data_IF_794522538449
#
_entry.id   IF_794522538449
#
_cell.length_a   1.000
_cell.length_b   1.000
_cell.length_c   1.000
_cell.angle_alpha   90.00
_cell.angle_beta   90.00
_cell.angle_gamma   90.00
#
_symmetry.space_group_name_H-M   'P 1'
#
loop_
_entity.id
_entity.type
_entity.pdbx_description
1 polymer ?
#
# COMPACT_ATOMS: atom_id res chain seq x y z
N UNK A 1 -0.57 57.71 -12.48
CA UNK A 1 -0.17 57.22 -10.98
C UNK A 1 -1.67 56.55 -10.85
N UNK A 2 -1.54 55.23 -11.42
CA UNK A 2 -3.05 53.94 -11.46
C UNK A 2 -2.71 52.93 -12.50
N UNK A 3 -1.14 52.53 -12.46
CA UNK A 3 -0.89 51.42 -13.53
C UNK A 3 -0.12 49.95 -12.87
N UNK A 4 -0.28 49.91 -11.49
CA UNK A 4 0.78 49.24 -10.22
C UNK A 4 -0.29 48.33 -9.62
N UNK A 5 -1.45 48.45 -9.65
CA UNK A 5 -2.03 47.87 -9.06
C UNK A 5 -2.75 46.49 -9.43
N UNK A 6 -2.82 46.28 -11.06
CA UNK A 6 -2.88 45.27 -11.55
C UNK A 6 -2.04 44.09 -11.74
N UNK A 7 -1.16 43.77 -11.76
CA UNK A 7 -0.39 43.15 -11.68
C UNK A 7 0.05 42.29 -10.30
N UNK A 8 -0.74 42.04 -9.79
CA UNK A 8 -0.77 41.17 -8.39
C UNK A 8 -2.32 40.41 -8.07
N UNK A 9 -2.28 40.40 -9.05
CA UNK A 9 -3.60 39.03 -8.29
C UNK A 9 -3.41 37.73 -9.63
N UNK A 10 -2.67 37.85 -10.66
CA UNK A 10 -2.81 36.66 -11.45
C UNK A 10 -1.82 35.53 -11.00
N UNK A 11 -0.71 35.90 -9.80
CA UNK A 11 -0.30 34.44 -9.51
C UNK A 11 -0.68 33.50 -8.47
N UNK A 12 -2.32 33.68 -7.90
CA UNK A 12 -2.34 33.11 -6.54
C UNK A 12 -3.43 31.85 -7.62
N UNK A 13 -3.96 31.18 -9.31
CA UNK A 13 -4.99 30.69 -8.74
C UNK A 13 -4.23 29.46 -9.65
N UNK A 14 -2.97 29.08 -9.81
CA UNK A 14 -2.28 27.43 -9.81
C UNK A 14 -2.02 26.83 -8.92
N UNK A 15 -2.51 26.80 -7.61
CA UNK A 15 -1.99 25.84 -7.05
C UNK A 15 -3.10 24.69 -6.44
N UNK A 16 -4.23 24.71 -6.77
CA UNK A 16 -5.42 23.88 -6.33
C UNK A 16 -5.84 22.48 -7.22
N UNK A 17 -4.79 21.93 -7.72
CA UNK A 17 -4.75 20.79 -8.62
C UNK A 17 -3.73 19.05 -8.42
N UNK A 18 -3.35 19.30 -7.18
CA UNK A 18 -2.58 18.20 -6.73
C UNK A 18 -3.18 17.35 -5.49
N UNK A 19 -4.17 17.52 -5.07
CA UNK A 19 -4.54 17.00 -3.50
C UNK A 19 -5.29 15.29 -3.87
N UNK A 20 -5.60 15.43 -4.79
CA UNK A 20 -6.32 13.61 -4.96
C UNK A 20 -6.05 12.03 -4.75
N UNK A 21 -4.53 12.65 -5.10
CA UNK A 21 -3.46 11.09 -5.20
C UNK A 21 -2.96 10.83 -3.73
N UNK A 22 -2.58 11.88 -2.82
CA UNK A 22 -1.89 11.95 -1.80
C UNK A 22 -2.69 11.61 -0.67
N UNK A 23 -3.93 11.83 -0.95
CA UNK A 23 -4.85 11.10 0.32
C UNK A 23 -4.96 10.25 1.08
N UNK A 24 -5.08 9.35 -0.21
CA UNK A 24 -5.33 7.50 -0.36
C UNK A 24 -4.18 7.02 0.18
N UNK A 25 -2.74 7.29 -0.02
CA UNK A 25 -1.49 6.77 0.37
C UNK A 25 -1.33 7.09 1.91
N UNK A 26 -1.68 8.07 2.40
CA UNK A 26 -1.59 8.85 3.53
C UNK A 26 -2.56 7.67 4.24
N UNK A 27 -3.92 7.50 4.09
CA UNK A 27 -4.75 6.64 4.73
C UNK A 27 -4.26 5.52 5.15
N UNK A 28 -3.74 4.72 4.01
CA UNK A 28 -2.87 3.47 4.25
C UNK A 28 -2.01 3.50 5.32
N UNK A 29 -1.12 4.14 4.77
CA UNK A 29 0.29 4.35 6.70
C UNK A 29 -0.51 4.97 7.77
N UNK A 30 -1.83 5.78 7.76
CA UNK A 30 -2.40 6.10 8.67
C UNK A 30 -2.75 5.31 9.61
N UNK A 31 -3.65 4.49 8.90
CA UNK A 31 -4.03 3.21 9.24
C UNK A 31 -3.51 2.40 9.85
N UNK A 32 -2.10 2.15 9.09
CA UNK A 32 -1.04 0.99 10.11
C UNK A 32 -0.62 2.33 11.01
N UNK A 33 -0.26 2.94 11.26
CA UNK A 33 0.87 4.20 12.88
C UNK A 33 -0.85 3.47 13.91
N UNK A 34 -1.78 3.69 13.31
CA UNK A 34 -3.15 3.55 14.19
C UNK A 34 -3.31 2.30 14.93
N UNK A 35 -2.64 1.15 14.26
CA UNK A 35 -2.37 -0.30 14.70
C UNK A 35 -4.13 -1.01 14.55
N UNK A 36 -4.82 -0.45 13.87
CA UNK A 36 -6.76 -0.90 14.45
C UNK A 36 -6.76 -1.71 13.27
N UNK A 37 -5.53 -1.43 11.66
CA UNK A 37 -6.63 -2.34 10.27
C UNK A 37 -5.38 -3.14 9.77
N UNK A 38 -5.66 -4.01 9.11
CA UNK A 38 -4.87 -4.73 8.55
C UNK A 38 -4.30 -6.31 9.06
N UNK A 39 -3.90 -7.33 7.80
CA UNK A 39 -3.70 -8.73 8.84
C UNK A 39 -2.02 -8.53 8.64
N UNK A 40 -1.62 -9.01 10.29
CA UNK A 40 -0.31 -9.20 10.21
C UNK A 40 0.02 -11.01 10.85
N UNK A 41 0.78 -11.90 10.41
CA UNK A 41 1.42 -12.55 10.23
C UNK A 41 2.81 -12.72 10.38
N UNK A 42 3.57 -13.91 11.33
CA UNK A 42 4.74 -13.95 11.04
C UNK A 42 5.33 -15.28 9.94
N UNK A 43 6.54 -15.14 9.71
CA UNK A 43 7.33 -15.95 8.63
C UNK A 43 8.33 -16.18 8.91
N UNK A 44 8.82 -17.90 9.45
CA UNK A 44 9.72 -18.53 9.65
C UNK A 44 11.48 -18.03 8.63
N UNK A 45 11.06 -17.08 8.10
CA UNK A 45 11.74 -16.14 6.85
C UNK A 45 12.77 -15.13 7.11
N UNK A 46 13.97 -14.58 6.44
CA UNK A 46 14.61 -13.42 6.48
C UNK A 46 13.80 -12.08 6.44
N UNK A 47 14.14 -11.25 6.22
CA UNK A 47 13.28 -9.97 5.93
C UNK A 47 13.25 -9.88 4.40
N UNK A 48 14.75 -10.01 3.95
CA UNK A 48 15.07 -10.06 2.11
C UNK A 48 14.00 -11.13 1.63
N UNK A 49 14.18 -12.10 2.28
CA UNK A 49 13.24 -12.91 1.72
C UNK A 49 11.44 -12.49 1.78
N UNK A 50 11.16 -12.32 2.37
CA UNK A 50 9.86 -11.57 2.67
C UNK A 50 9.50 -10.51 1.68
N UNK A 51 10.71 -9.82 1.35
CA UNK A 51 10.68 -8.65 0.34
C UNK A 51 10.39 -9.25 -0.67
N UNK A 52 11.08 -10.12 -1.34
CA UNK A 52 11.07 -11.03 -2.25
C UNK A 52 9.50 -11.67 -2.83
N UNK A 53 9.54 -12.35 -1.69
CA UNK A 53 8.00 -12.88 -2.20
C UNK A 53 6.86 -11.88 -1.67
N UNK A 54 6.85 -11.03 -1.03
CA UNK A 54 5.92 -9.56 -0.92
C UNK A 54 5.94 -9.28 -2.43
N UNK A 55 7.26 -8.70 -3.23
CA UNK A 55 7.14 -8.18 -4.64
C UNK A 55 6.20 -9.22 -5.98
N UNK A 56 6.60 -10.39 -5.22
CA UNK A 56 6.05 -11.49 -5.75
C UNK A 56 4.60 -11.86 -6.14
N UNK A 57 4.22 -12.00 -5.05
CA UNK A 57 2.66 -12.07 -4.50
C UNK A 57 1.63 -10.65 -5.28
N UNK A 58 2.53 -9.33 -4.82
CA UNK A 58 1.96 -8.41 -5.39
C UNK A 58 1.83 -8.02 -7.03
N UNK A 59 2.75 -8.65 -7.47
CA UNK A 59 2.78 -8.98 -9.29
C UNK A 59 1.74 -9.93 -9.61
N UNK A 60 1.79 -10.98 -9.11
CA UNK A 60 0.84 -12.17 -9.74
C UNK A 60 -0.56 -11.96 -9.19
N UNK A 61 -0.59 -10.83 -8.09
CA UNK A 61 -1.96 -10.06 -7.94
C UNK A 61 -2.29 -9.63 -8.67
N UNK A 62 -1.26 -8.82 -9.90
CA UNK A 62 -1.65 -8.02 -10.95
C UNK A 62 -1.08 -6.71 -10.50
N UNK A 63 -0.21 -6.44 -9.18
CA UNK A 63 0.06 -5.06 -9.36
C UNK A 63 1.35 -4.70 -10.58
N UNK A 64 0.94 -3.22 -11.02
CA UNK A 64 1.45 -2.51 -12.60
C UNK A 64 2.70 -1.82 -11.82
N UNK A 65 2.97 -1.23 -10.88
CA UNK A 65 3.38 -0.65 -10.09
C UNK A 65 3.47 -0.93 -8.71
N UNK A 66 4.87 -1.02 -8.33
CA UNK A 66 5.00 -1.22 -6.26
C UNK A 66 5.86 0.20 -6.21
N UNK A 67 5.80 0.77 -5.66
CA UNK A 67 6.27 1.88 -4.70
C UNK A 67 7.29 1.17 -3.54
N UNK A 68 8.66 0.74 -3.47
CA UNK A 68 9.33 0.17 -2.06
C UNK A 68 10.36 1.54 -1.18
N UNK A 69 9.26 1.77 -0.11
CA UNK A 69 9.75 2.36 0.67
C UNK A 69 10.48 1.68 2.18
N UNK A 70 11.74 1.18 1.26
CA UNK A 70 12.55 -0.03 2.21
C UNK A 70 13.17 0.74 3.54
N UNK A 71 13.67 2.09 3.81
CA UNK A 71 13.98 2.47 4.97
C UNK A 71 12.98 2.78 5.70
N UNK A 72 11.73 2.63 5.12
CA UNK A 72 10.85 2.44 6.22
C UNK A 72 10.15 1.34 6.71
N UNK A 73 10.16 0.42 5.91
CA UNK A 73 9.70 -1.16 5.68
C UNK A 73 8.17 -1.19 5.61
N UNK A 74 8.00 -0.65 4.01
CA UNK A 74 7.01 -0.74 3.62
C UNK A 74 7.01 -0.82 2.28
N UNK A 75 6.08 -1.26 1.66
CA UNK A 75 5.54 -1.29 -0.06
C UNK A 75 4.09 -0.54 -0.48
N UNK A 76 4.05 0.23 -1.41
CA UNK A 76 2.62 0.14 -1.43
C UNK A 76 2.26 -0.02 -2.82
N UNK A 77 1.07 -0.58 -3.47
CA UNK A 77 0.90 -0.74 -4.99
C UNK A 77 -0.59 -0.49 -4.88
N UNK A 78 -1.44 -0.34 -5.58
CA UNK A 78 -2.80 -0.42 -6.86
C UNK A 78 -2.95 -1.80 -6.92
N UNK A 79 -3.88 -2.22 -6.20
CA UNK A 79 -4.50 -3.37 -6.85
C UNK A 79 -5.49 -3.31 -8.20
N UNK A 80 -4.78 -4.37 -9.01
CA UNK A 80 -6.15 -3.74 -10.52
C UNK A 80 -7.04 -5.20 -10.20
N UNK A 81 -8.25 -4.93 -10.91
CA UNK A 81 -9.27 -5.87 -11.06
C UNK A 81 -8.81 -7.24 -10.42
N UNK A 82 -8.24 -8.29 -10.78
CA UNK A 82 -7.70 -9.61 -10.25
C UNK A 82 -7.85 -10.05 -8.93
N UNK A 83 -7.93 -9.18 -7.96
CA UNK A 83 -8.57 -9.32 -6.47
C UNK A 83 -9.83 -9.10 -6.13
N UNK A 84 -10.95 -9.19 -7.57
CA UNK A 84 -12.26 -8.72 -7.16
C UNK A 84 -12.57 -7.22 -6.82
N UNK A 85 -11.17 -6.32 -6.40
CA UNK A 85 -11.41 -5.02 -6.03
C UNK A 85 -10.88 -3.88 -6.89
N UNK A 86 -11.23 -3.18 -7.84
CA UNK A 86 -10.96 -2.39 -8.81
C UNK A 86 -10.82 -1.10 -7.77
N UNK A 87 -9.49 -0.56 -8.03
CA UNK A 87 -8.44 0.58 -7.20
C UNK A 87 -8.84 0.75 -5.99
N UNK A 88 -8.63 -0.78 -5.44
CA UNK A 88 -8.06 -0.76 -3.32
C UNK A 88 -6.40 -0.24 -3.38
N UNK A 89 -6.05 0.27 -2.78
CA UNK A 89 -4.22 1.23 -2.42
C UNK A 89 -4.23 -0.42 -1.35
N UNK A 90 -2.94 -0.80 -1.56
CA UNK A 90 -2.61 -1.86 -0.55
C UNK A 90 -1.68 -1.60 -0.55
N UNK A 91 -0.79 -1.52 0.97
CA UNK A 91 -0.08 -1.66 2.31
C UNK A 91 0.37 -2.76 2.11
N UNK A 92 1.99 -3.17 2.33
CA UNK A 92 2.89 -4.03 2.62
C UNK A 92 3.72 -3.69 3.77
N UNK A 93 3.89 -3.98 4.98
CA UNK A 93 4.65 -4.24 5.92
C UNK A 93 5.55 -5.07 6.04
N UNK A 94 6.81 -4.93 6.07
CA UNK A 94 7.86 -5.87 6.19
C UNK A 94 8.68 -5.81 7.09
N UNK A 95 8.54 -6.32 8.59
CA UNK A 95 9.23 -6.27 9.69
C UNK A 95 10.21 -7.01 10.16
N UNK A 96 11.64 -7.31 10.63
CA UNK A 96 11.98 -8.03 11.70
C UNK A 96 11.13 -8.62 12.99
N UNK A 97 10.73 -9.49 13.21
CA UNK A 97 10.22 -9.91 14.64
C UNK A 97 11.09 -10.56 15.79
N UNK A 98 11.76 -11.18 14.61
CA UNK A 98 12.92 -12.11 15.40
C UNK A 98 14.55 -12.37 14.67
N UNK A 99 15.20 -13.17 15.09
CA UNK A 99 16.40 -13.51 14.55
C UNK A 99 16.09 -14.08 13.19
N UNK A 100 15.17 -15.15 13.16
CA UNK A 100 14.61 -16.09 11.99
C UNK A 100 13.40 -15.55 11.51
N UNK A 101 12.77 -14.62 12.37
CA UNK A 101 11.21 -14.17 11.85
C UNK A 101 11.08 -13.09 11.35
N UNK A 102 10.29 -13.07 10.36
CA UNK A 102 9.64 -11.96 10.01
C UNK A 102 7.93 -11.80 9.63
N UNK A 103 7.64 -10.48 10.40
CA UNK A 103 6.41 -10.02 10.25
C UNK A 103 5.81 -9.18 9.19
N UNK A 104 4.61 -10.11 8.11
CA UNK A 104 4.50 -9.38 7.48
C UNK A 104 2.97 -8.58 7.55
N UNK A 105 2.27 -7.46 7.10
CA UNK A 105 1.96 -6.60 7.41
C UNK A 105 0.68 -6.17 6.49
N UNK A 106 -0.36 -6.90 6.23
CA UNK A 106 -1.11 -6.21 4.96
C UNK A 106 -2.14 -5.32 4.98
N UNK A 107 -2.59 -3.97 4.73
CA UNK A 107 -3.45 -3.69 4.54
C UNK A 107 -3.98 -3.20 3.44
N UNK A 108 -5.32 -3.03 3.28
CA UNK A 108 -5.98 -2.31 2.09
C UNK A 108 -6.94 -1.48 2.25
N UNK A 109 -6.94 -0.46 1.09
CA UNK A 109 -7.87 1.19 1.25
C UNK A 109 -8.47 1.10 0.36
N UNK A 110 -10.12 0.71 -0.10
CA UNK A 110 -10.78 0.67 -0.80
C UNK A 110 -11.33 2.37 -1.54
N UNK A 111 -10.86 2.17 -2.73
CA UNK A 111 -10.72 4.05 -3.17
C UNK A 111 -12.45 4.26 -3.22
N UNK A 112 -13.40 3.16 -3.91
CA UNK A 112 -15.05 3.05 -3.79
C UNK A 112 -15.28 2.66 -2.28
N UNK A 113 -16.59 2.97 -1.63
CA UNK A 113 -17.18 2.70 -0.93
C UNK A 113 -17.95 1.64 -1.19
N UNK A 114 -18.50 1.23 -2.26
CA UNK A 114 -19.73 0.98 -2.69
C UNK A 114 -19.86 -0.78 -2.90
N UNK A 115 -18.32 -1.18 -3.12
CA UNK A 115 -18.84 -2.88 -3.19
C UNK A 115 -18.69 -3.82 -2.14
N UNK A 116 -19.97 -4.26 -2.01
CA UNK A 116 -20.63 -4.77 -0.43
C UNK A 116 -20.59 -6.20 -0.25
N UNK A 117 -19.87 -6.44 -2.07
CA UNK A 117 -19.31 -8.11 -1.18
C UNK A 117 -17.87 -8.30 -1.74
N UNK A 118 -16.85 -8.20 -1.01
CA UNK A 118 -15.90 -9.04 -1.51
C UNK A 118 -14.98 -9.42 -0.34
N UNK A 119 -14.52 -10.31 -0.33
CA UNK A 119 -13.36 -11.38 0.43
C UNK A 119 -12.01 -10.07 0.59
N UNK A 120 -12.11 -10.17 2.42
CA UNK A 120 -10.95 -9.15 2.76
C UNK A 120 -9.45 -9.35 1.95
N UNK A 121 -9.20 -8.90 1.02
CA UNK A 121 -7.67 -8.52 0.08
C UNK A 121 -7.05 -8.68 0.85
N UNK A 122 -6.87 -8.18 2.35
CA UNK A 122 -5.72 -8.57 3.22
C UNK A 122 -5.63 -10.07 3.60
N UNK A 123 -6.50 -11.13 3.39
CA UNK A 123 -6.31 -12.29 4.04
C UNK A 123 -5.43 -13.58 2.36
N UNK A 124 -6.33 -12.66 1.56
CA UNK A 124 -6.11 -13.54 0.42
C UNK A 124 -4.52 -13.16 0.24
N UNK A 125 -3.87 -11.98 0.18
CA UNK A 125 -2.59 -12.06 0.02
C UNK A 125 -1.73 -12.38 1.26
N UNK A 126 -2.11 -12.61 2.34
CA UNK A 126 -1.46 -13.97 3.27
C UNK A 126 -1.43 -15.21 2.67
N UNK A 127 -2.72 -15.38 2.28
CA UNK A 127 -2.87 -16.83 1.87
C UNK A 127 -1.55 -17.00 0.82
N UNK A 128 -1.62 -16.23 0.06
CA UNK A 128 -0.77 -16.57 -1.28
C UNK A 128 0.76 -16.45 -0.65
N UNK A 129 1.35 -15.28 0.21
CA UNK A 129 2.23 -15.19 0.89
C UNK A 129 2.78 -16.43 1.68
N UNK A 130 1.57 -16.84 2.35
CA UNK A 130 2.00 -18.59 3.03
C UNK A 130 2.36 -19.43 2.02
N UNK A 131 1.95 -19.63 0.78
CA UNK A 131 2.04 -20.83 -0.22
C UNK A 131 3.43 -20.39 -0.90
N UNK A 132 3.67 -19.44 -1.12
CA UNK A 132 5.16 -18.78 -1.47
C UNK A 132 6.47 -19.57 -0.53
N UNK A 133 6.35 -19.17 0.90
CA UNK A 133 7.04 -19.15 1.92
C UNK A 133 7.00 -20.78 1.98
N UNK A 134 6.09 -21.36 2.13
CA UNK A 134 6.02 -22.91 1.87
C UNK A 134 6.87 -23.52 0.77
N UNK A 135 6.82 -22.96 -0.24
CA UNK A 135 7.54 -22.93 -1.22
C UNK A 135 9.43 -23.10 -1.16
N UNK A 136 9.86 -22.40 -0.26
CA UNK A 136 10.90 -22.23 0.04
C UNK A 136 11.97 -23.24 1.04
N UNK A 137 10.83 -24.35 1.49
CA UNK A 137 11.20 -25.50 2.55
C UNK A 137 11.23 -26.76 1.10
#
# INVERSE_FOLDING_TARGET
MQLRSILFCAALACAAFSSGCASVMSEVVAAKAQGTEGVTVDYPITENQAWDIAHTVLRDAGAQAIEDHRAEGYMLTTSPNTLGVSGALVGVWVRKSSASTTAVTVISKRQIKSALLVSPTESQLQDRFARAVGQLR
#
